data_IF_662825426048
#
_entry.id   IF_662825426048
#
_cell.length_a   1.000
_cell.length_b   1.000
_cell.length_c   1.000
_cell.angle_alpha   90.00
_cell.angle_beta   90.00
_cell.angle_gamma   90.00
#
_symmetry.space_group_name_H-M   'P 1'
#
loop_
_entity.id
_entity.type
_entity.pdbx_description
1 polymer ?
#
# COMPACT_ATOMS: atom_id res chain seq x y z
N UNK A 1 -21.51 29.54 -34.15
CA UNK A 1 -21.95 29.06 -33.37
C UNK A 1 -21.51 27.31 -33.20
N UNK A 2 -20.48 27.26 -32.20
CA UNK A 2 -20.01 26.13 -32.18
C UNK A 2 -20.42 25.49 -30.93
N UNK A 3 -21.45 24.63 -30.82
CA UNK A 3 -21.83 23.97 -29.83
C UNK A 3 -20.80 22.96 -28.76
N UNK A 4 -20.95 22.99 -27.74
CA UNK A 4 -20.35 22.64 -26.59
C UNK A 4 -20.54 21.10 -26.35
N UNK A 5 -19.53 20.54 -27.66
CA UNK A 5 -19.70 18.82 -27.13
C UNK A 5 -18.28 18.19 -26.33
N UNK A 6 -17.88 19.34 -25.44
CA UNK A 6 -16.93 18.73 -24.69
C UNK A 6 -17.20 18.46 -23.25
N UNK A 7 -17.85 18.73 -22.99
CA UNK A 7 -18.54 18.51 -21.17
C UNK A 7 -18.63 17.04 -20.61
N UNK A 8 -19.44 16.01 -21.60
CA UNK A 8 -19.33 14.84 -21.26
C UNK A 8 -18.23 13.60 -21.13
N UNK A 9 -17.18 14.32 -22.60
CA UNK A 9 -16.17 13.59 -22.94
C UNK A 9 -15.14 13.75 -22.06
N UNK A 10 -15.09 14.63 -21.22
CA UNK A 10 -14.58 15.24 -20.44
C UNK A 10 -13.94 14.99 -19.08
N UNK A 11 -15.32 14.53 -18.67
CA UNK A 11 -15.24 13.97 -17.50
C UNK A 11 -15.57 12.38 -17.52
N UNK A 12 -15.85 11.40 -18.28
CA UNK A 12 -15.41 10.79 -18.42
C UNK A 12 -14.08 10.05 -18.71
N UNK A 13 -12.95 10.62 -19.47
CA UNK A 13 -12.00 11.00 -19.55
C UNK A 13 -11.10 10.94 -18.39
N UNK A 14 -11.70 11.67 -17.57
CA UNK A 14 -10.41 12.37 -16.19
C UNK A 14 -11.06 11.32 -15.24
N UNK A 15 -12.48 10.44 -15.31
CA UNK A 15 -12.74 9.52 -14.30
C UNK A 15 -12.11 8.43 -15.01
N UNK A 16 -11.68 7.89 -16.21
CA UNK A 16 -10.50 6.78 -16.79
C UNK A 16 -9.18 7.03 -16.39
N UNK A 17 -8.45 8.32 -16.09
CA UNK A 17 -7.85 8.33 -15.68
C UNK A 17 -7.52 8.56 -14.48
N UNK A 18 -8.48 8.70 -13.54
CA UNK A 18 -8.41 8.69 -12.11
C UNK A 18 -8.31 7.01 -11.72
N UNK A 19 -9.12 6.32 -12.27
CA UNK A 19 -9.24 5.03 -12.25
C UNK A 19 -8.06 4.61 -12.80
N UNK A 20 -7.30 4.65 -13.86
CA UNK A 20 -6.23 4.10 -13.81
C UNK A 20 -5.05 4.36 -13.40
N UNK A 21 -4.95 5.46 -12.29
CA UNK A 21 -4.06 6.09 -11.41
C UNK A 21 -4.19 5.17 -10.11
N UNK A 22 -5.13 5.16 -9.66
CA UNK A 22 -5.43 4.35 -8.72
C UNK A 22 -5.27 3.06 -9.22
N UNK A 23 -5.47 2.24 -9.94
CA UNK A 23 -5.16 1.09 -10.28
C UNK A 23 -3.20 0.45 -10.51
N UNK A 24 -3.26 1.47 -11.14
CA UNK A 24 -1.38 1.54 -10.97
C UNK A 24 -0.80 2.11 -9.69
N UNK A 25 -1.74 2.53 -8.94
CA UNK A 25 -1.01 3.56 -7.46
C UNK A 25 -1.05 2.11 -6.71
N UNK A 26 -2.53 0.87 -7.11
CA UNK A 26 -2.73 -0.18 -6.43
C UNK A 26 -1.94 -1.56 -6.44
N UNK A 27 -1.48 -1.28 -8.04
CA UNK A 27 -0.58 -2.40 -8.42
C UNK A 27 0.86 -2.14 -8.12
N UNK A 28 0.97 -1.25 -7.97
CA UNK A 28 2.64 -0.77 -7.63
C UNK A 28 2.98 -1.30 -6.09
N UNK A 29 1.85 -0.97 -5.28
CA UNK A 29 1.91 -0.92 -3.68
C UNK A 29 1.53 -2.87 -3.17
N UNK A 30 0.55 -3.30 -4.39
CA UNK A 30 0.56 -4.73 -4.16
C UNK A 30 1.62 -5.55 -4.51
N UNK A 31 2.82 -5.12 -5.88
CA UNK A 31 3.28 -5.89 -6.26
C UNK A 31 4.83 -5.38 -5.21
N UNK A 32 4.75 -4.06 -4.20
CA UNK A 32 5.92 -3.75 -3.44
C UNK A 32 5.67 -4.70 -2.26
N UNK A 33 4.60 -5.37 -2.06
CA UNK A 33 4.40 -5.81 -0.50
C UNK A 33 5.11 -7.33 -1.08
N UNK A 34 4.48 -7.95 -2.04
CA UNK A 34 4.87 -9.06 -2.76
C UNK A 34 6.35 -9.46 -2.69
N UNK A 35 7.26 -8.44 -2.48
CA UNK A 35 8.48 -8.64 -2.60
C UNK A 35 9.12 -8.43 -0.84
N UNK A 36 8.09 -8.46 -0.41
CA UNK A 36 8.56 -8.40 1.40
C UNK A 36 8.26 -10.43 1.55
N UNK A 37 9.01 -10.33 2.69
CA UNK A 37 8.45 -11.80 3.23
C UNK A 37 7.07 -12.17 3.79
N UNK A 38 6.60 -12.77 4.14
CA UNK A 38 5.49 -12.99 4.30
C UNK A 38 5.37 -12.50 5.87
N UNK A 39 5.99 -12.79 7.09
CA UNK A 39 6.18 -12.33 8.23
C UNK A 39 6.10 -10.76 8.09
N UNK A 40 6.92 -10.54 7.38
CA UNK A 40 6.76 -8.56 7.19
C UNK A 40 5.62 -7.77 6.22
N UNK A 41 5.56 -8.61 5.41
CA UNK A 41 3.83 -8.31 5.07
C UNK A 41 2.75 -8.55 5.40
N UNK A 42 2.62 -9.71 6.76
CA UNK A 42 1.55 -9.25 7.40
C UNK A 42 1.66 -8.04 8.31
N UNK A 43 3.18 -8.02 9.25
CA UNK A 43 3.74 -7.01 10.41
C UNK A 43 2.92 -5.44 9.68
N UNK A 44 3.16 -5.05 8.09
CA UNK A 44 2.80 -3.83 7.53
C UNK A 44 1.12 -3.96 7.61
N UNK A 45 1.06 -5.25 6.84
CA UNK A 45 -0.73 -5.18 6.70
C UNK A 45 -1.22 -4.87 8.24
N UNK A 46 -0.63 -5.54 9.26
CA UNK A 46 -1.93 -5.70 10.34
C UNK A 46 -1.17 -3.87 11.09
N UNK A 47 0.07 -3.07 11.03
CA UNK A 47 -0.08 -1.75 11.10
C UNK A 47 -0.57 -0.59 10.24
N UNK A 48 -0.46 -1.02 8.99
CA UNK A 48 -0.55 0.21 8.35
C UNK A 48 -2.08 0.25 7.02
N UNK A 49 -2.61 -1.10 6.87
CA UNK A 49 -3.59 -1.16 6.30
C UNK A 49 -4.23 -2.24 6.57
N UNK A 50 -4.42 -2.35 8.52
CA UNK A 50 -5.52 -2.81 9.05
C UNK A 50 -5.95 -1.57 9.61
N UNK A 51 -7.63 -1.76 9.93
CA UNK A 51 -8.32 -0.62 10.86
C UNK A 51 -7.92 -0.42 12.33
N UNK A 52 -7.74 -1.32 12.78
CA UNK A 52 -7.36 -2.09 13.72
C UNK A 52 -5.70 -1.90 13.77
N UNK A 53 -4.99 -1.30 13.96
CA UNK A 53 -3.52 -1.71 14.27
C UNK A 53 -2.73 -1.86 15.42
N UNK A 54 -2.62 -2.76 15.22
CA UNK A 54 -1.99 -3.98 16.02
C UNK A 54 -0.26 -3.06 16.48
N UNK A 55 -0.08 -3.12 17.49
CA UNK A 55 0.97 -2.94 18.49
C UNK A 55 2.15 -3.71 18.12
N UNK A 56 2.98 -3.35 18.19
CA UNK A 56 4.48 -4.00 18.04
C UNK A 56 4.54 -4.86 19.13
N UNK A 57 3.60 -5.24 20.52
CA UNK A 57 3.71 -6.11 21.06
C UNK A 57 2.80 -7.30 20.94
N UNK A 58 2.08 -6.95 20.60
CA UNK A 58 0.89 -8.24 20.13
C UNK A 58 1.55 -8.86 18.62
N UNK A 59 1.92 -7.74 17.84
CA UNK A 59 2.76 -8.69 16.90
C UNK A 59 3.89 -9.36 17.76
N UNK A 60 4.72 -9.12 17.94
CA UNK A 60 5.96 -9.86 18.80
C UNK A 60 5.26 -11.02 19.57
N UNK A 61 4.25 -10.70 20.45
CA UNK A 61 3.59 -11.99 20.92
C UNK A 61 3.33 -13.10 20.15
N UNK A 62 2.78 -12.94 19.19
CA UNK A 62 2.18 -13.56 18.01
C UNK A 62 2.89 -14.37 17.15
N UNK A 63 4.06 -13.49 16.58
CA UNK A 63 4.87 -14.46 16.06
C UNK A 63 6.07 -14.97 17.21
N UNK A 64 5.88 -14.99 18.57
CA UNK A 64 7.34 -15.14 19.55
C UNK A 64 8.52 -15.03 19.18
N UNK A 65 8.69 -13.34 18.85
CA UNK A 65 9.62 -12.68 18.74
C UNK A 65 9.88 -11.41 19.86
N UNK A 66 10.99 -10.47 20.10
CA UNK A 66 11.04 -9.45 20.76
C UNK A 66 10.63 -8.18 19.71
N UNK A 67 9.46 -7.47 20.04
CA UNK A 67 9.07 -5.91 20.12
C UNK A 67 9.87 -5.68 18.94
N UNK A 68 11.50 -5.18 19.40
CA UNK A 68 12.23 -4.20 18.30
C UNK A 68 12.95 -5.64 17.75
N UNK A 69 12.78 -6.98 17.30
CA UNK A 69 12.77 -7.50 16.13
C UNK A 69 11.65 -7.65 14.94
N UNK A 70 10.35 -7.08 15.73
CA UNK A 70 8.81 -6.76 14.60
C UNK A 70 9.18 -4.88 14.80
N UNK A 71 9.38 -4.26 14.77
CA UNK A 71 10.62 -3.09 14.36
C UNK A 71 11.45 -2.78 13.10
N UNK A 72 12.57 -3.93 13.40
CA UNK A 72 13.43 -4.13 12.55
C UNK A 72 12.63 -4.78 11.34
N UNK A 73 11.60 -5.46 11.03
CA UNK A 73 11.04 -5.88 9.69
C UNK A 73 10.32 -4.78 9.48
N UNK A 74 9.32 -4.49 10.43
CA UNK A 74 8.54 -3.34 9.65
C UNK A 74 9.85 -2.00 8.99
N UNK A 75 10.90 -1.68 9.72
CA UNK A 75 12.02 -0.80 8.98
C UNK A 75 12.37 -1.48 7.66
N UNK A 76 12.62 -2.78 7.67
CA UNK A 76 13.32 -3.29 6.49
C UNK A 76 11.78 -3.46 5.11
N UNK A 77 11.17 -3.62 5.37
CA UNK A 77 9.82 -3.63 5.29
C UNK A 77 9.35 -2.13 4.36
N UNK A 78 9.10 -1.46 4.64
CA UNK A 78 8.98 0.30 4.65
C UNK A 78 10.51 0.57 3.22
N UNK A 79 11.41 -0.04 3.78
CA UNK A 79 12.66 0.44 3.01
C UNK A 79 12.49 -0.28 1.65
N UNK A 80 12.10 -1.59 1.99
CA UNK A 80 11.46 -2.12 0.15
C UNK A 80 10.78 -1.45 -0.26
N UNK A 81 9.39 -1.39 0.07
CA UNK A 81 8.29 -0.64 -0.15
C UNK A 81 8.30 0.96 -1.10
N UNK A 82 9.52 1.53 -0.38
CA UNK A 82 10.22 2.95 -0.61
C UNK A 82 10.76 2.29 -2.00
N UNK A 83 11.47 1.35 -2.03
CA UNK A 83 12.24 0.95 -3.20
C UNK A 83 11.32 0.77 -4.32
N UNK A 84 10.74 -0.17 -4.26
CA UNK A 84 9.72 -0.51 -5.18
C UNK A 84 8.00 0.01 -5.62
N UNK A 85 8.07 1.18 -5.05
CA UNK A 85 7.74 2.75 -5.27
C UNK A 85 8.20 3.98 -6.40
N UNK A 86 9.42 3.80 -6.03
CA UNK A 86 10.54 4.38 -6.93
C UNK A 86 10.93 4.04 -8.79
#
# INVERSE_FOLDING_TARGET
PVQFLTDRSNDLADEVEQQQCQEQAHTRVFTAVKTLDERSQDIVSARWLSDEKATLQELAEKYSVSAERVRKLEKTAMKKLQTAMR
#
